data_IF_558124147183
#
_entry.id   IF_558124147183
#
_cell.length_a   1.000
_cell.length_b   1.000
_cell.length_c   1.000
_cell.angle_alpha   90.00
_cell.angle_beta   90.00
_cell.angle_gamma   90.00
#
_symmetry.space_group_name_H-M   'P 1'
#
loop_
_entity.id
_entity.type
_entity.pdbx_description
1 polymer ?
#
# COMPACT_ATOMS: atom_id res chain seq x y z
N UNK A 1 2.23 28.89 -3.32
CA UNK A 1 2.70 27.38 -2.78
C UNK A 1 1.26 26.65 -2.42
N UNK A 2 0.77 26.00 -3.18
CA UNK A 2 -0.57 25.63 -2.66
C UNK A 2 -0.60 24.72 -1.58
N UNK A 3 -1.28 25.15 -0.76
CA UNK A 3 -2.10 24.26 0.72
C UNK A 3 -2.43 22.79 0.06
N UNK A 4 -1.84 21.96 -0.27
CA UNK A 4 -2.80 20.59 -0.23
C UNK A 4 -3.73 20.25 0.76
N UNK A 5 -4.26 20.93 1.67
CA UNK A 5 -4.79 20.57 2.86
C UNK A 5 -6.03 19.69 2.48
N UNK A 6 -6.37 19.39 1.38
CA UNK A 6 -7.24 18.45 1.23
C UNK A 6 -7.11 16.86 0.59
N UNK A 7 -6.17 16.75 0.45
CA UNK A 7 -5.36 15.12 0.08
C UNK A 7 -5.81 14.34 1.21
N UNK A 8 -6.50 13.36 0.43
CA UNK A 8 -6.81 12.24 1.60
C UNK A 8 -5.90 11.19 1.73
N UNK A 9 -4.60 11.39 0.83
CA UNK A 9 -3.02 10.75 1.84
C UNK A 9 -1.71 11.88 2.38
N UNK A 10 -1.67 11.69 3.49
CA UNK A 10 -1.04 12.73 4.17
C UNK A 10 0.23 11.80 3.93
N UNK A 11 0.71 10.80 3.80
CA UNK A 11 2.02 10.33 3.82
C UNK A 11 2.05 8.71 3.29
N UNK A 12 3.10 8.72 2.15
CA UNK A 12 3.60 7.56 1.91
C UNK A 12 5.24 7.39 1.73
N UNK A 13 5.23 6.27 2.99
CA UNK A 13 6.48 5.89 3.07
C UNK A 13 6.85 4.33 2.33
N UNK A 14 8.23 4.39 1.95
CA UNK A 14 8.58 2.89 1.27
C UNK A 14 9.88 2.70 2.01
N UNK A 15 10.77 1.65 2.02
CA UNK A 15 11.80 1.60 2.32
C UNK A 15 12.27 2.42 3.69
N UNK A 16 11.85 3.22 4.05
CA UNK A 16 12.12 4.07 5.16
C UNK A 16 12.65 5.41 4.73
N UNK A 17 12.18 5.66 3.47
CA UNK A 17 12.00 6.89 2.44
C UNK A 17 10.55 7.51 2.64
N UNK A 18 10.25 8.66 2.63
CA UNK A 18 9.50 9.02 2.32
C UNK A 18 8.88 9.70 1.06
N UNK A 19 8.10 9.46 0.31
CA UNK A 19 7.73 9.90 -1.35
C UNK A 19 7.28 10.91 -0.97
N UNK A 20 7.62 12.29 -1.87
CA UNK A 20 6.96 13.71 -2.29
C UNK A 20 5.93 13.37 -2.75
N UNK A 21 4.87 13.82 -1.47
CA UNK A 21 3.30 13.92 -2.43
C UNK A 21 3.53 14.91 -3.84
N UNK A 22 4.46 15.88 -4.23
CA UNK A 22 4.05 17.25 -4.75
C UNK A 22 3.73 16.32 -6.28
N UNK A 23 4.59 15.29 -6.28
CA UNK A 23 4.48 14.08 -7.84
C UNK A 23 3.15 13.60 -7.74
N UNK A 24 2.55 13.85 -6.68
CA UNK A 24 1.37 12.91 -6.46
C UNK A 24 -0.08 13.11 -7.45
N UNK A 25 -0.20 12.80 -8.36
CA UNK A 25 -1.39 13.48 -9.42
C UNK A 25 -2.73 13.21 -9.16
N UNK A 26 -3.01 11.76 -8.80
CA UNK A 26 -3.99 11.04 -8.52
C UNK A 26 -3.65 10.12 -7.57
N UNK A 27 -4.94 9.59 -6.53
CA UNK A 27 -4.74 8.72 -5.86
C UNK A 27 -6.27 7.97 -5.64
N UNK A 28 -6.83 6.87 -5.55
CA UNK A 28 -7.43 5.94 -5.69
C UNK A 28 -7.22 5.04 -4.87
N UNK A 29 -8.25 5.12 -3.87
CA UNK A 29 -8.35 4.39 -2.65
C UNK A 29 -9.98 3.47 -2.59
N UNK A 30 -9.86 1.78 -2.74
CA UNK A 30 -10.87 1.57 -2.68
C UNK A 30 -11.16 0.05 -1.88
N UNK A 31 -11.87 0.77 -1.27
CA UNK A 31 -13.02 -0.17 -0.48
C UNK A 31 -13.73 -1.21 -0.86
N UNK A 32 -13.55 -2.20 -0.59
CA UNK A 32 -14.12 -3.57 -0.73
C UNK A 32 -15.11 -4.24 0.60
N UNK A 33 -15.71 -4.41 0.49
CA UNK A 33 -16.88 -5.44 1.86
C UNK A 33 -15.92 -7.10 1.27
N UNK A 34 -15.52 -7.25 0.05
CA UNK A 34 -15.34 -8.75 -0.47
C UNK A 34 -14.27 -8.85 0.15
N UNK A 35 -13.41 -10.43 -0.01
CA UNK A 35 -12.33 -11.00 0.05
C UNK A 35 -11.19 -10.60 -0.58
N UNK A 36 -11.84 -9.63 -1.46
CA UNK A 36 -10.71 -8.74 -2.66
C UNK A 36 -9.43 -7.72 -1.63
N UNK A 37 -9.85 -7.65 -0.61
CA UNK A 37 -9.46 -6.34 0.53
C UNK A 37 -9.21 -4.96 -0.13
N UNK A 38 -9.01 -3.96 0.42
CA UNK A 38 -9.07 -2.74 0.23
C UNK A 38 -7.49 -2.88 -0.88
N UNK A 39 -7.88 -1.72 -2.19
CA UNK A 39 -6.94 -1.43 -3.51
C UNK A 39 -6.49 -0.16 -3.43
N UNK A 40 -4.95 -0.13 -3.42
CA UNK A 40 -4.57 1.31 -3.56
C UNK A 40 -3.65 1.64 -5.07
N UNK A 41 -4.57 2.62 -5.83
CA UNK A 41 -3.80 2.94 -7.17
C UNK A 41 -3.69 4.12 -6.73
N UNK A 42 -2.11 4.74 -7.29
CA UNK A 42 -1.47 5.92 -7.12
C UNK A 42 -0.61 6.13 -8.10
N UNK A 43 -0.90 7.36 -8.57
CA UNK A 43 -0.61 7.90 -9.68
C UNK A 43 0.42 9.19 -9.79
N UNK A 44 1.94 8.82 -9.83
CA UNK A 44 2.92 10.08 -10.36
C UNK A 44 3.69 10.57 -11.61
N UNK A 45 3.28 11.45 -11.42
CA UNK A 45 4.15 12.36 -12.04
C UNK A 45 5.78 12.21 -12.30
N UNK A 46 6.23 11.14 -13.24
CA UNK A 46 7.49 10.42 -13.09
C UNK A 46 8.85 11.33 -14.30
N UNK A 47 8.38 12.65 -14.62
CA UNK A 47 9.66 12.98 -16.04
C UNK A 47 10.52 12.61 -15.76
N UNK A 48 11.36 13.34 -14.39
CA UNK A 48 12.77 12.70 -14.36
C UNK A 48 13.24 11.35 -13.65
N UNK A 49 12.33 10.52 -13.58
CA UNK A 49 12.65 9.17 -13.21
C UNK A 49 12.49 8.91 -11.42
N UNK A 50 12.68 10.37 -11.09
CA UNK A 50 12.66 9.87 -9.37
C UNK A 50 12.56 8.73 -8.22
N UNK A 51 11.42 8.53 -8.75
CA UNK A 51 10.77 7.27 -8.11
C UNK A 51 11.51 6.10 -8.69
N UNK A 52 11.80 6.07 -9.63
CA UNK A 52 12.27 4.73 -9.96
C UNK A 52 13.58 4.62 -9.39
N UNK A 53 14.41 5.64 -9.23
CA UNK A 53 15.81 6.14 -9.80
C UNK A 53 16.16 6.40 -8.19
N UNK A 54 15.87 7.14 -7.70
CA UNK A 54 16.20 7.77 -6.37
C UNK A 54 15.62 7.40 -5.58
N UNK A 55 13.91 6.64 -5.21
CA UNK A 55 13.49 6.31 -4.08
C UNK A 55 13.74 4.72 -4.25
N UNK A 56 14.22 4.29 -5.67
CA UNK A 56 14.56 2.59 -5.95
C UNK A 56 12.45 2.01 -5.56
N UNK A 57 11.34 2.27 -5.66
CA UNK A 57 10.39 1.92 -5.47
C UNK A 57 10.19 0.76 -6.69
N UNK A 58 10.35 -0.42 -6.19
CA UNK A 58 9.52 -1.38 -6.68
C UNK A 58 8.66 -2.78 -6.86
N UNK A 59 8.52 -3.15 -7.72
CA UNK A 59 7.27 -4.19 -7.24
C UNK A 59 7.44 -5.58 -6.43
N UNK A 60 6.95 -5.81 -5.08
CA UNK A 60 6.48 -6.21 -4.18
C UNK A 60 7.01 -5.63 -2.89
N UNK A 61 7.56 -3.89 -3.12
CA UNK A 61 7.63 -3.10 -2.26
C UNK A 61 6.60 -2.87 -1.45
N UNK A 62 6.83 -2.85 -0.12
CA UNK A 62 5.87 -2.14 1.17
C UNK A 62 5.91 -0.66 1.37
N UNK A 63 4.59 -0.26 1.23
CA UNK A 63 4.36 0.96 1.19
C UNK A 63 3.50 1.13 2.84
N UNK A 64 3.70 1.85 3.45
CA UNK A 64 2.90 2.53 4.55
C UNK A 64 2.51 3.75 3.97
N UNK A 65 1.19 3.52 4.01
CA UNK A 65 0.22 4.67 3.74
C UNK A 65 -0.50 5.32 4.62
N UNK A 66 -0.41 6.77 5.57
CA UNK A 66 -1.76 7.19 5.93
C UNK A 66 -2.16 8.12 5.72
N UNK A 67 -3.49 7.52 5.62
CA UNK A 67 -4.58 8.32 4.83
C UNK A 67 -5.21 9.24 6.22
N UNK A 68 -5.78 10.22 5.56
CA UNK A 68 -6.44 11.16 6.82
C UNK A 68 -7.33 11.25 6.03
N UNK A 69 -8.70 11.90 6.89
CA UNK A 69 -9.82 12.60 6.37
C UNK A 69 -9.86 14.23 7.08
N UNK A 70 -9.97 15.29 6.16
CA UNK A 70 -9.15 16.68 6.68
C UNK A 70 -10.93 17.02 7.14
N UNK A 71 -12.21 16.21 6.88
CA UNK A 71 -13.19 16.91 6.92
C UNK A 71 -13.90 15.98 8.27
N UNK A 72 -12.99 14.73 8.69
CA UNK A 72 -14.01 14.37 9.90
C UNK A 72 -12.77 14.53 11.43
N UNK A 73 -13.60 15.03 12.19
CA UNK A 73 -13.89 16.12 13.41
C UNK A 73 -12.59 15.12 14.61
N UNK A 74 -12.84 13.57 14.71
CA UNK A 74 -11.83 12.73 14.90
C UNK A 74 -11.01 12.44 14.91
N UNK A 75 -10.13 13.15 13.71
CA UNK A 75 -8.66 13.32 14.27
C UNK A 75 -7.94 11.70 13.79
N UNK A 76 -8.57 10.78 13.35
CA UNK A 76 -8.35 9.21 13.06
C UNK A 76 -7.56 9.16 11.70
N UNK A 77 -6.39 9.38 11.69
CA UNK A 77 -5.32 8.71 10.79
C UNK A 77 -5.29 7.43 10.69
N UNK A 78 -5.50 6.68 9.29
CA UNK A 78 -5.84 5.15 9.35
C UNK A 78 -4.11 5.10 8.83
N UNK A 79 -3.20 4.42 9.43
CA UNK A 79 -2.26 4.09 8.90
C UNK A 79 -2.45 2.23 8.15
N UNK A 80 -2.11 2.37 7.17
CA UNK A 80 -2.80 1.16 6.62
C UNK A 80 -1.30 0.68 5.49
N UNK A 81 -0.99 -0.68 5.52
CA UNK A 81 -0.03 -1.01 5.01
C UNK A 81 -0.09 -1.50 3.37
N UNK A 82 0.67 -1.63 2.43
CA UNK A 82 -0.34 -1.73 1.15
C UNK A 82 1.35 -2.21 0.04
N UNK A 83 0.90 -3.27 -0.60
CA UNK A 83 2.43 -3.93 -1.54
C UNK A 83 2.11 -3.62 -2.54
N UNK A 84 2.85 -2.87 -3.40
CA UNK A 84 3.29 -2.46 -4.69
C UNK A 84 3.23 -3.92 -5.49
N UNK A 85 2.01 -4.12 -6.64
CA UNK A 85 2.04 -5.71 -7.11
C UNK A 85 2.60 -5.03 -8.58
N UNK A 86 1.90 -3.92 -9.20
CA UNK A 86 2.85 -3.74 -10.73
C UNK A 86 2.78 -2.50 -10.52
N UNK A 87 3.72 -1.94 -11.90
CA UNK A 87 4.62 -0.72 -11.88
C UNK A 87 4.28 -0.26 -13.23
N UNK A 88 2.89 -0.56 -14.09
CA UNK A 88 2.90 0.24 -15.11
C UNK A 88 3.33 1.72 -15.72
N UNK A 89 4.37 1.80 -16.34
CA UNK A 89 5.00 3.10 -16.89
C UNK A 89 4.24 3.72 -18.15
N UNK A 90 3.21 4.96 -18.04
CA UNK A 90 2.56 4.99 -19.18
C UNK A 90 3.88 5.91 -19.96
N UNK A 91 3.46 6.29 -21.86
CA UNK A 91 4.10 6.60 -22.53
C UNK A 91 4.65 8.41 -21.83
N UNK A 92 3.83 8.98 -21.31
CA UNK A 92 3.49 10.29 -20.94
C UNK A 92 3.96 10.60 -19.42
N UNK A 93 5.09 10.18 -19.04
CA UNK A 93 5.88 10.03 -17.89
C UNK A 93 5.01 9.96 -16.57
N UNK A 94 3.82 9.15 -16.75
CA UNK A 94 3.18 8.82 -15.77
C UNK A 94 3.89 7.41 -15.03
N UNK A 95 3.90 7.42 -13.55
CA UNK A 95 3.88 5.69 -13.18
C UNK A 95 3.29 5.39 -11.92
N UNK A 96 2.31 4.39 -12.66
CA UNK A 96 1.09 4.68 -11.60
C UNK A 96 1.66 2.88 -11.09
N UNK A 97 1.40 2.81 -9.23
CA UNK A 97 0.91 1.98 -8.48
C UNK A 97 0.04 1.43 -8.48
N UNK A 98 0.00 0.40 -8.36
CA UNK A 98 -1.41 -0.72 -8.55
C UNK A 98 -0.72 -1.34 -7.01
N UNK A 99 -0.98 -1.17 -6.18
CA UNK A 99 -0.91 -1.48 -4.47
C UNK A 99 -2.86 -2.15 -3.93
N UNK A 100 -1.95 -3.80 -3.19
CA UNK A 100 -3.01 -4.61 -2.38
C UNK A 100 -2.40 -4.01 -0.82
N UNK A 101 -3.53 -4.11 -0.25
CA UNK A 101 -3.22 -4.23 1.44
C UNK A 101 -2.55 -5.36 1.80
N UNK A 102 -1.49 -5.61 2.34
CA UNK A 102 -0.57 -6.40 2.91
C UNK A 102 -1.17 -7.65 3.34
N UNK A 103 -2.39 -7.46 4.32
CA UNK A 103 -2.77 -8.91 4.60
C UNK A 103 -3.15 -9.56 3.81
N UNK A 104 -3.92 -8.96 2.76
CA UNK A 104 -4.25 -10.04 1.49
C UNK A 104 -3.59 -10.17 0.80
N UNK A 105 -2.19 -9.65 0.44
CA UNK A 105 -0.74 -9.91 -0.52
C UNK A 105 -0.69 -11.56 0.02
N UNK A 106 -0.18 -11.55 1.72
CA UNK A 106 -0.42 -12.60 2.77
C UNK A 106 -1.36 -13.68 2.28
N UNK A 107 -2.46 -13.54 2.59
CA UNK A 107 -3.56 -14.60 2.12
C UNK A 107 -3.32 -14.98 0.96
N UNK A 108 -2.96 -13.88 -0.57
CA UNK A 108 -3.34 -14.69 -1.80
C UNK A 108 -1.65 -15.02 -2.19
N UNK A 109 -0.59 -15.17 -1.18
CA UNK A 109 0.80 -15.86 -1.97
C UNK A 109 0.73 -17.38 -1.22
N UNK A 110 0.91 -18.08 -2.26
CA UNK A 110 0.80 -19.84 -2.52
C UNK A 110 1.46 -20.16 -1.03
N UNK A 111 0.85 -21.14 -0.11
CA UNK A 111 1.44 -21.71 0.63
C UNK A 111 2.62 -22.83 0.48
N UNK A 112 3.58 -22.72 0.51
CA UNK A 112 4.80 -23.83 0.17
C UNK A 112 4.81 -25.21 0.93
N UNK A 113 4.10 -25.06 2.31
CA UNK A 113 3.54 -26.17 3.41
C UNK A 113 2.33 -26.45 3.60
N UNK A 114 2.16 -27.47 3.46
CA UNK A 114 0.94 -27.99 4.49
C UNK A 114 0.73 -28.18 5.75
N UNK A 115 0.43 -27.42 6.38
CA UNK A 115 0.38 -27.81 8.13
C UNK A 115 -0.73 -28.68 8.39
N UNK A 116 -0.52 -29.72 9.34
CA UNK A 116 -1.34 -30.59 10.04
C UNK A 116 -1.85 -29.77 11.49
N UNK A 117 -2.68 -29.61 11.99
CA UNK A 117 -3.12 -29.81 13.31
C UNK A 117 -4.11 -30.63 14.05
N UNK A 118 -3.75 -31.15 15.14
CA UNK A 118 -4.13 -31.85 16.03
C UNK A 118 -4.25 -31.90 17.53
N UNK A 119 -5.45 -31.67 17.97
CA UNK A 119 -5.70 -31.55 19.10
C UNK A 119 -5.18 -29.95 19.80
N UNK A 120 -4.77 -29.21 18.91
CA UNK A 120 -4.07 -27.57 19.35
C UNK A 120 -4.67 -26.51 19.47
N UNK A 121 -4.60 -25.65 20.65
CA UNK A 121 -5.32 -24.64 20.68
C UNK A 121 -5.10 -23.37 19.43
N UNK A 122 -6.53 -23.31 19.16
CA UNK A 122 -6.76 -21.86 18.05
C UNK A 122 -5.73 -20.66 17.87
N UNK A 123 -5.42 -20.31 18.99
CA UNK A 123 -4.02 -19.22 18.92
C UNK A 123 -3.10 -19.74 18.89
N UNK A 124 -2.58 -21.04 18.92
CA UNK A 124 -1.12 -21.94 18.52
C UNK A 124 -1.38 -21.99 17.02
N UNK A 125 -2.22 -21.90 16.37
CA UNK A 125 -2.96 -22.47 14.86
C UNK A 125 -2.81 -20.86 14.14
N UNK A 126 -2.78 -19.87 14.77
CA UNK A 126 -3.26 -18.18 14.03
C UNK A 126 -1.92 -18.55 14.22
N UNK A 127 -0.63 -18.25 15.19
CA UNK A 127 0.47 -17.85 15.50
C UNK A 127 1.71 -18.86 14.22
N UNK A 128 1.15 -19.68 14.19
CA UNK A 128 2.07 -20.02 12.69
C UNK A 128 1.40 -20.28 11.54
N UNK A 129 0.16 -20.25 11.43
CA UNK A 129 0.04 -19.71 10.26
C UNK A 129 0.20 -18.14 9.59
N UNK A 130 0.37 -17.19 10.33
CA UNK A 130 1.08 -16.05 9.95
C UNK A 130 2.18 -15.74 10.07
N UNK A 131 3.16 -15.37 8.67
CA UNK A 131 3.93 -14.79 9.11
C UNK A 131 3.98 -13.50 9.93
N UNK A 132 5.43 -13.67 10.75
CA UNK A 132 5.62 -12.45 11.58
C UNK A 132 6.31 -11.11 10.37
#
# INVERSE_FOLDING_TARGET
MSNQENLLIQKIECNKNELDLSFLRESTFIEVLDLSGPKLILKFDDKESILRDRMKVKELDELTVTISDPYARDGVNLIAKFVVLTMPVSEKEFVTLNCIQKEVNILKTTSIKAFLFSKKNILTIFKRLLPI
#
